data_IF_553901745148
#
_entry.id   IF_553901745148
#
_cell.length_a   1.000
_cell.length_b   1.000
_cell.length_c   1.000
_cell.angle_alpha   90.00
_cell.angle_beta   90.00
_cell.angle_gamma   90.00
#
_symmetry.space_group_name_H-M   'P 1'
#
loop_
_entity.id
_entity.type
_entity.pdbx_description
1 polymer ?
#
# COMPACT_ATOMS: atom_id res chain seq x y z
N UNK A 1 28.73 9.13 35.99
CA UNK A 1 27.12 9.08 36.63
C UNK A 1 26.99 9.85 35.49
N UNK A 2 25.80 8.95 34.44
CA UNK A 2 25.33 9.32 33.48
C UNK A 2 24.11 10.55 33.76
N UNK A 3 24.30 11.50 32.84
CA UNK A 3 23.10 12.72 33.26
C UNK A 3 21.93 11.97 32.10
N UNK A 4 21.19 11.35 32.79
CA UNK A 4 19.66 11.00 32.00
C UNK A 4 19.37 11.92 31.43
N UNK A 5 18.87 12.16 30.23
CA UNK A 5 19.13 13.60 29.08
C UNK A 5 17.34 13.50 29.53
N UNK A 6 16.62 15.33 29.45
CA UNK A 6 15.41 15.73 30.05
C UNK A 6 14.14 14.67 29.31
N UNK A 7 13.26 14.80 29.93
CA UNK A 7 12.00 14.14 29.07
C UNK A 7 11.46 15.01 27.92
N UNK A 8 11.74 16.10 27.51
CA UNK A 8 11.81 16.85 26.23
C UNK A 8 12.46 16.40 25.55
N UNK A 9 13.62 16.34 25.51
CA UNK A 9 14.91 15.28 24.76
C UNK A 9 14.70 14.18 24.30
N UNK A 10 14.34 13.61 24.88
CA UNK A 10 13.90 12.25 25.16
C UNK A 10 12.67 11.94 24.00
N UNK A 11 11.69 12.69 24.10
CA UNK A 11 10.48 12.56 23.11
C UNK A 11 10.30 13.02 21.83
N UNK A 12 11.38 14.20 21.83
CA UNK A 12 11.68 14.61 20.56
C UNK A 12 12.82 13.59 19.33
N UNK A 13 13.75 13.12 20.60
CA UNK A 13 14.31 12.20 19.97
C UNK A 13 13.48 10.53 19.58
N UNK A 14 12.31 10.29 20.65
CA UNK A 14 11.70 9.41 19.83
C UNK A 14 10.77 9.90 18.42
N UNK A 15 10.31 10.67 18.82
CA UNK A 15 9.41 11.45 17.55
C UNK A 15 10.12 11.89 16.01
N UNK A 16 11.88 11.89 16.31
CA UNK A 16 12.72 12.22 14.93
C UNK A 16 12.65 10.53 14.67
N UNK A 17 12.90 9.59 15.64
CA UNK A 17 13.26 8.28 15.45
C UNK A 17 11.89 7.30 14.05
N UNK A 18 11.27 7.84 14.56
CA UNK A 18 9.50 7.09 14.64
C UNK A 18 9.25 8.04 13.17
N UNK A 19 9.37 9.19 12.56
CA UNK A 19 9.38 9.88 11.74
C UNK A 19 10.72 9.40 10.69
N UNK A 20 11.77 9.10 10.86
CA UNK A 20 13.04 8.91 10.18
C UNK A 20 12.51 7.35 9.59
N UNK A 21 11.72 6.70 10.60
CA UNK A 21 11.93 5.43 10.12
C UNK A 21 10.41 5.05 9.39
N UNK A 22 9.58 5.76 9.15
CA UNK A 22 8.48 6.23 8.72
C UNK A 22 8.43 6.77 6.98
N UNK A 23 9.33 7.59 7.23
CA UNK A 23 10.06 8.10 5.74
C UNK A 23 10.94 6.73 4.95
N UNK A 24 11.69 6.20 5.92
CA UNK A 24 12.44 5.19 4.97
C UNK A 24 11.53 3.94 4.65
N UNK A 25 10.61 3.55 5.17
CA UNK A 25 9.26 2.67 5.35
C UNK A 25 8.90 3.40 3.84
N UNK A 26 7.90 4.07 3.78
CA UNK A 26 7.62 4.87 2.38
C UNK A 26 7.98 5.69 1.61
N UNK A 27 9.66 5.52 1.31
CA UNK A 27 10.85 5.55 0.29
C UNK A 27 10.82 3.94 -0.30
N UNK A 28 10.77 2.89 0.57
CA UNK A 28 11.29 1.52 0.00
C UNK A 28 9.46 0.82 -0.16
N UNK A 29 8.35 1.50 0.09
CA UNK A 29 7.32 0.95 -0.34
C UNK A 29 6.90 1.17 -1.76
N UNK A 30 7.75 2.89 -2.19
CA UNK A 30 6.98 3.85 -3.19
C UNK A 30 8.20 2.74 -4.05
N UNK A 31 9.78 2.95 -3.94
CA UNK A 31 10.46 2.01 -4.82
C UNK A 31 9.97 0.31 -5.38
N UNK A 32 9.13 -0.11 -4.35
CA UNK A 32 8.76 -1.41 -4.78
C UNK A 32 7.73 -1.79 -5.30
N UNK A 33 6.59 -0.80 -5.24
CA UNK A 33 5.54 -0.79 -6.44
C UNK A 33 6.09 -0.65 -7.48
N UNK A 34 6.85 0.64 -7.23
CA UNK A 34 7.18 1.16 -8.86
C UNK A 34 7.76 -0.09 -9.65
N UNK A 35 8.95 -0.29 -8.89
CA UNK A 35 9.89 -1.57 -9.24
C UNK A 35 8.99 -2.74 -9.77
N UNK A 36 7.77 -2.96 -8.97
CA UNK A 36 7.07 -4.57 -9.41
C UNK A 36 6.14 -4.06 -10.97
N UNK A 37 5.68 -2.63 -11.17
CA UNK A 37 4.87 -1.77 -12.26
C UNK A 37 6.03 -1.80 -13.39
N UNK A 38 6.83 -1.62 -13.29
CA UNK A 38 8.34 -1.37 -14.15
C UNK A 38 8.19 -2.73 -15.03
N UNK A 39 8.38 -3.95 -13.80
CA UNK A 39 8.65 -5.23 -14.22
C UNK A 39 7.18 -5.76 -15.23
N UNK A 40 6.30 -5.45 -14.90
CA UNK A 40 4.83 -5.86 -15.46
C UNK A 40 5.07 -4.88 -16.79
N UNK A 41 5.44 -3.56 -16.24
CA UNK A 41 5.18 -2.91 -18.17
C UNK A 41 5.88 -3.55 -18.63
N UNK A 42 7.31 -4.17 -18.55
CA UNK A 42 8.01 -4.71 -19.71
C UNK A 42 7.77 -6.10 -19.80
N UNK A 43 6.98 -7.01 -19.36
CA UNK A 43 6.14 -7.92 -19.49
C UNK A 43 5.11 -7.74 -20.58
N UNK A 44 4.56 -6.60 -20.32
CA UNK A 44 2.95 -5.98 -21.55
C UNK A 44 3.38 -5.37 -22.57
N UNK A 45 4.66 -4.63 -22.55
CA UNK A 45 5.35 -3.71 -23.66
C UNK A 45 4.37 -2.69 -23.09
N UNK A 46 3.90 -2.00 -22.08
CA UNK A 46 3.53 -1.14 -21.08
C UNK A 46 4.34 -0.21 -20.51
N UNK A 47 4.30 1.18 -20.47
CA UNK A 47 4.62 1.86 -19.74
C UNK A 47 4.50 1.79 -18.37
N UNK A 48 4.96 1.84 -17.04
CA UNK A 48 4.44 1.52 -15.77
C UNK A 48 3.54 2.70 -15.17
N UNK A 49 3.92 3.92 -15.93
CA UNK A 49 2.89 4.48 -15.09
C UNK A 49 1.23 4.95 -16.31
N UNK A 50 1.22 4.26 -16.83
CA UNK A 50 0.00 3.49 -17.51
C UNK A 50 -0.42 2.06 -16.85
N UNK A 51 -0.29 1.66 -15.96
CA UNK A 51 -0.45 0.59 -15.12
C UNK A 51 -1.12 1.24 -13.88
N UNK A 52 -1.99 0.29 -13.37
CA UNK A 52 -2.50 0.30 -11.95
C UNK A 52 -2.53 -0.93 -11.42
N UNK A 53 -2.52 -0.72 -10.30
CA UNK A 53 -3.13 -2.24 -9.04
C UNK A 53 -4.33 -1.58 -8.50
N UNK A 54 -5.39 -2.47 -8.99
CA UNK A 54 -6.70 -2.31 -8.10
C UNK A 54 -6.92 -3.31 -7.38
N UNK A 55 -6.62 -3.30 -5.63
CA UNK A 55 -6.87 -4.14 -5.27
C UNK A 55 -8.32 -3.67 -4.53
N UNK A 56 -9.52 -4.89 -4.60
CA UNK A 56 -10.66 -5.26 -4.16
C UNK A 56 -11.21 -6.08 -3.17
N UNK A 57 -12.16 -5.80 -2.31
CA UNK A 57 -12.41 -6.90 -1.12
C UNK A 57 -13.72 -7.64 -1.82
N UNK A 58 -13.29 -8.75 -1.69
CA UNK A 58 -14.67 -10.08 -1.67
C UNK A 58 -14.56 -11.16 -1.43
N UNK A 59 -15.95 -10.28 0.14
CA UNK A 59 -15.94 -11.67 1.44
C UNK A 59 -14.94 -11.06 2.59
N UNK A 60 -13.92 -12.61 2.41
CA UNK A 60 -13.45 -12.31 3.14
C UNK A 60 -11.32 -12.18 3.11
N UNK A 61 -11.42 -12.30 1.51
CA UNK A 61 -10.68 -12.09 0.77
C UNK A 61 -9.88 -11.02 -0.08
N UNK A 62 -8.64 -10.79 -0.01
CA UNK A 62 -8.17 -9.45 -1.06
C UNK A 62 -8.05 -10.09 -3.00
N UNK A 63 -8.47 -9.15 -3.65
CA UNK A 63 -8.04 -9.75 -5.22
C UNK A 63 -7.15 -8.30 -5.36
N UNK A 64 -6.62 -8.63 -5.94
CA UNK A 64 -5.47 -7.42 -6.81
C UNK A 64 -5.45 -7.88 -8.52
N UNK A 65 -5.88 -6.40 -9.01
CA UNK A 65 -6.12 -6.93 -10.61
C UNK A 65 -5.00 -5.31 -11.04
N UNK A 66 -4.00 -5.95 -12.08
CA UNK A 66 -2.99 -5.14 -12.91
C UNK A 66 -4.28 -4.66 -13.79
N UNK A 67 -4.25 -3.21 -14.55
CA UNK A 67 -5.26 -2.27 -15.15
C UNK A 67 -4.42 -2.01 -16.29
N UNK A 68 -4.31 -1.34 -17.31
CA UNK A 68 -4.06 -0.33 -18.07
C UNK A 68 -4.88 0.13 -18.65
N UNK A 69 -5.16 1.44 -18.23
CA UNK A 69 -6.38 2.53 -18.49
C UNK A 69 -7.73 1.57 -17.63
N UNK A 70 -8.92 1.65 -18.65
CA UNK A 70 -9.96 0.59 -17.98
C UNK A 70 -10.06 -0.55 -18.30
N UNK A 71 -8.79 -1.18 -18.92
CA UNK A 71 -8.99 -2.74 -19.29
C UNK A 71 -7.96 -3.33 -18.60
N UNK A 72 -8.62 -4.38 -17.72
CA UNK A 72 -7.76 -5.36 -16.79
C UNK A 72 -7.28 -6.36 -17.53
N UNK A 73 -5.76 -6.54 -17.80
CA UNK A 73 -5.26 -7.21 -17.81
C UNK A 73 -4.48 -9.03 -17.23
N UNK A 74 -4.24 -8.75 -15.60
CA UNK A 74 -4.38 -9.82 -15.45
C UNK A 74 -4.65 -9.49 -13.66
N UNK A 75 -5.05 -10.70 -12.98
CA UNK A 75 -4.63 -10.82 -11.54
C UNK A 75 -3.45 -10.96 -11.38
N UNK A 76 -3.38 -10.24 -10.05
CA UNK A 76 -2.19 -10.18 -9.55
C UNK A 76 -2.05 -11.33 -8.12
N UNK A 77 -1.17 -12.14 -8.01
CA UNK A 77 -1.00 -13.02 -6.94
C UNK A 77 -1.00 -12.00 -5.51
N UNK A 78 -1.72 -12.62 -4.27
CA UNK A 78 -2.01 -11.93 -3.31
C UNK A 78 -0.01 -11.87 -2.50
N UNK A 79 0.68 -12.70 -2.88
CA UNK A 79 2.38 -12.94 -2.56
C UNK A 79 3.25 -12.03 -3.76
N UNK A 80 2.33 -11.31 -4.62
CA UNK A 80 3.00 -10.13 -5.46
C UNK A 80 2.66 -8.83 -4.64
N UNK A 81 1.32 -9.23 -3.74
CA UNK A 81 0.77 -7.93 -3.41
C UNK A 81 1.59 -7.32 -2.10
N UNK A 82 2.40 -8.31 -1.23
CA UNK A 82 3.57 -8.85 -0.36
C UNK A 82 4.43 -7.87 -0.98
N UNK A 83 4.89 -7.97 -2.07
CA UNK A 83 6.24 -7.34 -3.17
C UNK A 83 6.01 -5.85 -2.70
N UNK A 84 5.13 -5.08 -2.88
CA UNK A 84 4.62 -3.90 -2.42
C UNK A 84 5.41 -3.15 -1.49
N UNK A 85 4.68 -3.92 -0.14
CA UNK A 85 5.41 -3.52 1.24
C UNK A 85 6.38 -4.03 2.07
N UNK A 86 6.94 -5.11 1.61
CA UNK A 86 8.02 -6.06 2.20
C UNK A 86 9.33 -5.88 1.21
N UNK A 87 9.02 -5.73 0.27
CA UNK A 87 9.64 -6.19 -1.05
C UNK A 87 10.47 -7.27 -1.86
N UNK A 88 11.37 -7.69 -2.38
CA UNK A 88 11.55 -9.25 -3.00
C UNK A 88 12.00 -9.82 -1.28
N UNK A 89 11.96 -10.77 -1.72
CA UNK A 89 12.44 -12.33 -0.68
C UNK A 89 11.76 -12.23 0.31
N UNK A 90 10.51 -11.41 1.19
CA UNK A 90 10.02 -11.44 1.95
C UNK A 90 8.38 -12.31 1.49
N UNK A 91 8.77 -13.82 0.77
CA UNK A 91 8.26 -14.99 0.77
C UNK A 91 7.64 -15.75 1.77
N UNK A 92 7.37 -15.15 3.40
CA UNK A 92 6.89 -15.84 4.40
C UNK A 92 5.61 -16.04 4.34
N UNK A 93 4.84 -17.12 4.71
CA UNK A 93 3.53 -17.16 5.09
C UNK A 93 2.83 -16.16 6.17
N UNK A 94 3.87 -15.45 7.27
CA UNK A 94 3.46 -14.89 8.24
C UNK A 94 3.40 -13.00 7.54
N UNK A 95 3.96 -13.16 6.75
CA UNK A 95 4.57 -11.74 6.21
C UNK A 95 2.46 -11.58 5.67
N UNK A 96 2.58 -12.68 4.03
CA UNK A 96 1.58 -12.73 3.70
C UNK A 96 0.33 -12.79 4.16
N UNK A 97 0.06 -13.16 5.38
CA UNK A 97 -0.96 -12.90 6.17
C UNK A 97 -1.31 -12.06 7.21
N UNK A 98 0.08 -10.79 7.15
CA UNK A 98 0.00 -9.80 7.96
C UNK A 98 -0.46 -8.61 6.91
N UNK A 99 -0.19 -9.04 5.28
CA UNK A 99 -0.18 -7.86 4.37
C UNK A 99 -1.66 -7.89 4.29
N UNK A 100 -2.42 -9.44 4.15
CA UNK A 100 -3.60 -9.46 3.98
C UNK A 100 -4.63 -8.75 4.57
N UNK A 101 -4.23 -9.03 6.31
CA UNK A 101 -5.25 -8.92 7.11
C UNK A 101 -4.82 -7.12 7.46
N UNK A 102 -3.88 -6.71 7.11
CA UNK A 102 -3.48 -5.04 7.28
C UNK A 102 -4.27 -4.16 5.96
N UNK A 103 -4.76 -4.81 4.52
CA UNK A 103 -5.13 -4.38 3.88
C UNK A 103 -6.76 -4.62 3.74
N UNK A 104 -7.61 -5.80 4.36
CA UNK A 104 -8.93 -6.22 4.87
C UNK A 104 -9.33 -4.82 5.79
N UNK A 105 -8.24 -5.19 7.12
CA UNK A 105 -8.42 -4.04 8.31
C UNK A 105 -8.52 -2.54 7.87
N UNK A 106 -7.58 -2.17 6.52
CA UNK A 106 -7.52 -0.71 6.20
C UNK A 106 -9.49 -0.23 5.59
N UNK A 107 -9.50 -1.44 4.26
CA UNK A 107 -10.71 -1.19 3.47
C UNK A 107 -11.94 -1.28 4.46
N UNK A 108 -11.92 -2.02 5.61
CA UNK A 108 -12.83 -2.35 6.83
C UNK A 108 -13.04 -0.77 7.23
N UNK A 109 -11.70 -0.57 7.95
CA UNK A 109 -12.62 1.21 8.21
C UNK A 109 -12.45 2.42 7.50
N UNK A 110 -12.09 2.22 5.81
CA UNK A 110 -12.56 2.98 5.19
C UNK A 110 -14.32 3.16 4.83
N UNK A 111 -14.09 2.15 4.33
CA UNK A 111 -16.08 1.42 4.16
C UNK A 111 -16.59 1.89 5.68
N UNK A 112 -16.57 1.37 6.36
CA UNK A 112 -17.10 1.74 8.16
C UNK A 112 -17.19 3.54 7.62
N UNK A 113 -15.89 4.01 7.91
CA UNK A 113 -16.18 5.47 7.99
C UNK A 113 -16.97 6.42 6.76
N UNK A 114 -16.84 5.88 5.69
CA UNK A 114 -18.00 6.51 4.43
C UNK A 114 -19.00 5.65 4.40
N UNK A 115 -19.39 5.09 5.32
CA UNK A 115 -20.80 3.43 4.89
C UNK A 115 -21.01 3.33 3.59
N UNK A 116 -19.91 3.06 3.05
CA UNK A 116 -19.80 1.58 1.54
C UNK A 116 -19.78 0.59 2.15
N UNK A 117 -20.44 -0.08 1.16
CA UNK A 117 -20.60 -1.51 0.68
C UNK A 117 -19.11 -2.03 0.44
N UNK A 118 -18.56 -3.08 1.00
CA UNK A 118 -17.45 -3.61 0.62
C UNK A 118 -17.18 -4.07 -0.48
N UNK A 119 -18.73 -4.16 -1.32
CA UNK A 119 -18.47 -4.87 -3.01
C UNK A 119 -17.86 -3.47 -3.54
N UNK A 120 -18.07 -2.50 -3.37
CA UNK A 120 -18.29 -1.36 -4.47
C UNK A 120 -16.57 -0.32 -3.85
N UNK A 121 -16.37 -1.29 -3.05
CA UNK A 121 -15.01 0.00 -2.55
C UNK A 121 -13.54 -0.57 -3.86
N UNK A 122 -12.95 0.24 -3.95
CA UNK A 122 -11.84 -0.20 -5.07
C UNK A 122 -10.99 0.62 -4.79
N UNK A 123 -10.24 0.16 -4.25
CA UNK A 123 -8.30 1.01 -4.16
C UNK A 123 -7.57 1.08 -4.89
N UNK A 124 -7.11 1.86 -6.07
CA UNK A 124 -5.86 2.07 -6.92
C UNK A 124 -4.41 2.66 -6.84
N UNK A 125 -3.68 1.57 -7.33
CA UNK A 125 -2.04 2.23 -6.86
C UNK A 125 -1.68 2.22 -8.05
N UNK A 126 -1.17 3.34 -8.22
CA UNK A 126 -0.22 3.66 -9.76
C UNK A 126 0.80 4.34 -9.03
N UNK A 127 1.89 4.68 -10.58
CA UNK A 127 2.95 5.46 -10.12
C UNK A 127 2.56 6.77 -11.33
N UNK A 128 3.02 7.97 -10.47
CA UNK A 128 3.27 8.96 -11.25
C UNK A 128 4.53 9.82 -11.07
N UNK A 129 5.38 9.36 -12.15
CA UNK A 129 6.87 9.59 -12.12
C UNK A 129 7.64 8.96 -10.93
N UNK A 130 7.77 9.57 -10.17
CA UNK A 130 8.98 9.43 -9.28
C UNK A 130 7.94 8.79 -8.11
N UNK A 131 6.76 8.98 -7.68
CA UNK A 131 5.86 9.00 -6.59
C UNK A 131 4.87 7.66 -6.62
N UNK A 132 4.23 6.98 -5.40
CA UNK A 132 3.33 6.43 -5.89
C UNK A 132 1.81 7.27 -5.13
N UNK A 133 0.52 6.99 -6.13
CA UNK A 133 -0.83 7.73 -5.94
C UNK A 133 -1.21 6.49 -5.53
N UNK A 134 -1.99 6.48 -4.33
CA UNK A 134 -3.32 5.67 -4.30
C UNK A 134 -4.67 6.54 -4.01
N UNK A 135 -5.42 5.87 -4.17
CA UNK A 135 -6.76 6.38 -4.19
C UNK A 135 -8.23 5.54 -3.96
N UNK A 136 -8.78 5.97 -3.28
CA UNK A 136 -9.92 5.08 -2.78
C UNK A 136 -11.12 5.63 -3.96
N UNK A 137 -12.05 4.54 -4.55
CA UNK A 137 -13.27 4.58 -5.16
C UNK A 137 -13.85 3.75 -4.39
N UNK A 138 -15.46 4.49 -4.45
CA UNK A 138 -16.36 3.88 -4.53
C UNK A 138 -17.15 3.61 -5.96
N UNK A 139 -17.10 2.34 -6.75
CA UNK A 139 -16.80 2.59 -8.53
C UNK A 139 -16.61 3.76 -9.28
N UNK A 140 -17.08 4.58 -9.44
CA UNK A 140 -16.46 5.80 -10.40
C UNK A 140 -16.47 6.75 -9.51
N UNK A 141 -16.75 7.04 -8.24
CA UNK A 141 -16.46 8.06 -7.59
C UNK A 141 -15.34 8.03 -6.37
N UNK A 142 -14.68 9.52 -6.75
CA UNK A 142 -13.23 9.41 -5.97
C UNK A 142 -13.69 9.78 -4.48
N UNK A 143 -13.40 8.70 -2.90
CA UNK A 143 -13.49 8.98 -2.53
C UNK A 143 -12.56 9.67 -1.52
N UNK A 144 -11.31 9.16 -1.54
CA UNK A 144 -9.99 9.92 -0.69
C UNK A 144 -8.52 9.68 -1.49
N UNK A 145 -7.93 10.20 -1.58
CA UNK A 145 -6.43 9.97 -1.79
C UNK A 145 -6.20 9.35 -0.33
N UNK A 146 -4.82 8.58 -0.31
CA UNK A 146 -4.58 7.64 0.59
C UNK A 146 -2.97 8.00 0.66
N UNK A 147 -2.16 8.23 1.73
CA UNK A 147 -1.40 8.73 1.60
C UNK A 147 -0.57 6.57 1.94
N UNK A 148 0.72 6.67 1.48
CA UNK A 148 1.39 5.67 2.07
C UNK A 148 2.18 5.35 3.73
N UNK A 149 2.09 6.24 4.10
CA UNK A 149 1.87 6.35 5.22
C UNK A 149 0.92 6.47 6.46
N UNK A 150 -0.24 6.25 5.21
CA UNK A 150 -1.16 6.07 6.59
C UNK A 150 -1.53 4.25 6.29
N UNK A 151 -1.40 3.66 5.08
CA UNK A 151 -1.26 2.21 5.12
C UNK A 151 -0.06 1.64 5.95
N UNK A 152 1.28 1.81 6.15
CA UNK A 152 2.38 1.59 6.94
C UNK A 152 2.11 1.47 8.49
N UNK A 153 0.75 2.07 8.95
CA UNK A 153 0.28 1.76 10.36
C UNK A 153 -0.56 0.47 10.11
N UNK A 154 -0.96 0.21 9.58
CA UNK A 154 -1.35 -1.46 9.24
C UNK A 154 -0.77 -2.82 9.07
N UNK A 155 0.81 -2.43 8.81
CA UNK A 155 1.41 -3.00 8.19
C UNK A 155 2.92 -3.53 9.71
N UNK A 156 2.62 -2.66 10.15
CA UNK A 156 4.13 -1.81 11.63
C UNK A 156 2.99 -3.11 12.67
N UNK A 157 1.54 -3.73 12.72
CA UNK A 157 1.26 -4.34 14.10
C UNK A 157 1.74 -6.03 14.01
#
# INVERSE_FOLDING_TARGET
>A
MSKRKPLTARLKDAVENLSADIFGYEKKITENIIGYLEKAGKEQGIRYEQLRACIVRYKDTVRVFLYHNSRRLKEIPVKDLVKFFAGQGADLPEIESKVVDGVVGYMDGLSRFHELPHQSLQVFIAAEGSKVVIKAFDDTRHIKDIPVKELIKYFKS
#
